data_IF_033828086952
#
_entry.id   IF_033828086952
#
_cell.length_a   1.000
_cell.length_b   1.000
_cell.length_c   1.000
_cell.angle_alpha   90.00
_cell.angle_beta   90.00
_cell.angle_gamma   90.00
#
_symmetry.space_group_name_H-M   'P 1'
#
loop_
_entity.id
_entity.type
_entity.pdbx_description
1 polymer ?
#
# COMPACT_ATOMS: atom_id res chain seq x y z
N UNK A 1 2.87 0.97 0.63
CA UNK A 1 3.63 2.79 -0.50
C UNK A 1 5.20 2.39 0.37
N UNK A 2 5.99 2.96 -1.21
CA UNK A 2 7.53 3.25 -0.28
C UNK A 2 8.15 4.48 -0.85
N UNK A 3 8.17 5.07 0.24
CA UNK A 3 8.36 6.51 0.70
C UNK A 3 10.16 6.86 0.95
N UNK A 4 10.64 8.36 -0.44
CA UNK A 4 12.46 8.31 0.34
C UNK A 4 11.94 10.10 -0.02
N UNK A 5 12.71 10.57 1.13
CA UNK A 5 13.26 11.91 1.63
C UNK A 5 11.77 12.57 2.19
N UNK A 6 11.70 12.63 3.14
CA UNK A 6 10.34 13.69 3.84
C UNK A 6 10.30 14.60 4.17
N UNK A 7 11.46 15.67 3.48
CA UNK A 7 11.54 17.23 3.63
C UNK A 7 11.34 17.93 2.16
N UNK A 8 10.95 16.68 1.19
CA UNK A 8 10.52 17.36 -0.22
C UNK A 8 9.03 16.95 -0.44
N UNK A 9 8.06 17.53 -0.27
CA UNK A 9 6.67 16.72 -0.82
C UNK A 9 7.25 16.82 -2.10
N UNK A 10 6.48 15.50 -2.61
CA UNK A 10 6.70 14.98 -3.75
C UNK A 10 7.94 14.80 -4.62
N UNK A 11 8.55 13.71 -5.20
CA UNK A 11 9.73 13.48 -5.97
C UNK A 11 9.92 12.10 -6.36
N UNK A 12 9.73 11.19 -5.53
CA UNK A 12 9.77 9.48 -5.71
C UNK A 12 9.05 8.61 -4.70
N UNK A 13 7.68 8.54 -4.94
CA UNK A 13 7.21 7.85 -4.43
C UNK A 13 6.86 6.40 -5.17
N UNK A 14 7.36 5.38 -5.09
CA UNK A 14 6.46 4.28 -6.33
C UNK A 14 5.76 3.96 -5.85
N UNK A 15 4.03 3.76 -5.37
CA UNK A 15 3.34 3.87 -5.04
C UNK A 15 2.61 1.61 -6.29
N UNK A 16 3.10 1.08 -4.67
CA UNK A 16 2.41 0.02 -4.88
C UNK A 16 1.68 -0.82 -4.38
N UNK A 17 0.47 -0.26 -5.04
CA UNK A 17 -1.12 -1.13 -4.20
C UNK A 17 -1.41 -2.00 -5.49
N UNK A 18 -1.78 -2.93 -4.92
CA UNK A 18 -2.34 -4.37 -6.00
C UNK A 18 -3.14 -4.13 -6.10
N UNK A 19 -4.05 -4.35 -6.86
CA UNK A 19 -5.20 -4.97 -7.36
C UNK A 19 -5.08 -5.59 -8.18
N UNK A 20 -5.41 -7.30 -7.81
CA UNK A 20 -5.07 -8.51 -8.22
C UNK A 20 -5.82 -8.61 -9.05
N UNK A 21 -5.85 -10.33 -9.95
CA UNK A 21 -6.49 -10.89 -10.90
C UNK A 21 -6.43 -12.44 -11.19
N UNK A 22 -7.07 -13.46 -11.05
CA UNK A 22 -7.11 -14.99 -11.58
C UNK A 22 -6.43 -15.30 -12.48
N UNK A 23 -6.00 -17.21 -12.66
CA UNK A 23 -6.44 -17.92 -13.96
C UNK A 23 -6.76 -19.06 -13.42
N UNK A 24 -7.54 -19.86 -13.28
CA UNK A 24 -7.93 -21.47 -14.24
C UNK A 24 -9.67 -20.90 -14.50
N UNK A 25 -10.16 -20.64 -15.76
CA UNK A 25 -11.69 -20.77 -16.00
C UNK A 25 -11.86 -20.75 -17.71
N UNK A 26 -12.94 -20.86 -18.37
CA UNK A 26 -13.26 -20.85 -20.01
C UNK A 26 -12.60 -19.90 -20.48
N UNK A 27 -12.31 -19.57 -21.68
CA UNK A 27 -11.64 -18.49 -22.57
C UNK A 27 -12.77 -17.10 -22.37
N UNK A 28 -13.84 -17.17 -22.16
CA UNK A 28 -14.57 -16.22 -22.33
C UNK A 28 -14.81 -15.50 -20.69
N UNK A 29 -14.48 -16.11 -20.11
CA UNK A 29 -13.69 -15.17 -18.24
C UNK A 29 -12.27 -15.15 -18.62
N UNK A 30 -11.41 -15.83 -19.23
CA UNK A 30 -10.01 -14.99 -18.96
C UNK A 30 -9.93 -13.79 -19.83
N UNK A 31 -10.99 -13.99 -20.50
CA UNK A 31 -10.90 -12.24 -21.84
C UNK A 31 -11.51 -11.12 -20.88
N UNK A 32 -12.76 -11.51 -19.73
CA UNK A 32 -13.35 -10.57 -18.66
C UNK A 32 -12.12 -10.21 -17.34
N UNK A 33 -11.22 -11.36 -17.54
CA UNK A 33 -9.91 -10.84 -15.92
C UNK A 33 -9.51 -10.36 -16.59
N UNK A 34 -8.66 -10.35 -17.76
CA UNK A 34 -7.60 -9.37 -18.50
C UNK A 34 -8.08 -8.21 -18.53
N UNK A 35 -8.90 -8.26 -19.05
CA UNK A 35 -9.30 -6.30 -19.26
C UNK A 35 -9.88 -5.67 -17.84
N UNK A 36 -10.41 -6.39 -17.01
CA UNK A 36 -10.66 -5.88 -15.98
C UNK A 36 -9.20 -5.54 -15.06
N UNK A 37 -8.17 -6.68 -15.22
CA UNK A 37 -6.81 -6.36 -14.94
C UNK A 37 -6.08 -4.55 -15.47
N UNK A 38 -6.24 -4.53 -16.99
CA UNK A 38 -6.03 -3.70 -17.40
C UNK A 38 -6.73 -2.29 -17.33
N UNK A 39 -8.06 -1.99 -16.88
CA UNK A 39 -8.40 -1.01 -16.14
C UNK A 39 -8.28 -0.58 -15.06
N UNK A 40 -8.03 -1.96 -13.99
CA UNK A 40 -7.31 -1.42 -12.66
C UNK A 40 -6.26 -0.86 -12.84
N UNK A 41 -4.96 -1.27 -13.60
CA UNK A 41 -3.71 -0.82 -13.48
C UNK A 41 -3.57 0.48 -13.88
N UNK A 42 -4.80 0.42 -14.69
CA UNK A 42 -4.96 1.80 -15.72
C UNK A 42 -5.29 2.93 -14.50
N UNK A 43 -6.58 2.46 -13.73
CA UNK A 43 -6.90 3.38 -12.46
C UNK A 43 -5.98 3.73 -11.47
N UNK A 44 -5.27 2.24 -11.45
CA UNK A 44 -4.06 2.51 -10.47
C UNK A 44 -3.12 3.39 -10.96
N UNK A 45 -2.74 3.68 -12.00
CA UNK A 45 -1.85 4.60 -12.73
C UNK A 45 -2.52 5.91 -13.00
N UNK A 46 -3.53 6.50 -12.56
CA UNK A 46 -4.11 7.83 -12.76
C UNK A 46 -4.26 7.54 -11.42
N UNK A 47 -4.45 7.49 -10.00
CA UNK A 47 -4.65 7.70 -8.77
C UNK A 47 -3.50 8.21 -8.51
N UNK A 48 -2.13 7.56 -8.69
CA UNK A 48 -0.81 7.76 -8.59
C UNK A 48 -0.63 9.09 -9.14
N UNK A 49 -0.40 9.30 -10.38
CA UNK A 49 -0.39 10.71 -11.20
C UNK A 49 -1.04 12.16 -10.05
N UNK A 50 -2.26 11.73 -9.96
CA UNK A 50 -3.27 12.65 -9.01
C UNK A 50 -2.76 12.45 -8.17
N UNK A 51 -1.74 12.40 -7.22
CA UNK A 51 -1.06 12.31 -5.62
C UNK A 51 0.09 13.02 -6.04
N UNK A 52 1.02 12.87 -7.30
CA UNK A 52 2.36 13.02 -7.56
C UNK A 52 3.02 11.97 -7.38
N UNK A 53 2.80 10.68 -7.12
CA UNK A 53 3.30 9.11 -7.21
C UNK A 53 3.84 8.48 -8.45
N UNK A 54 5.06 8.00 -8.26
CA UNK A 54 5.18 6.61 -9.60
C UNK A 54 4.28 5.82 -9.03
N UNK A 55 4.22 4.78 -9.68
CA UNK A 55 3.39 3.91 -10.09
C UNK A 55 4.23 2.66 -10.90
N UNK A 56 4.02 0.95 -9.91
CA UNK A 56 4.36 -0.17 -10.15
C UNK A 56 3.44 -0.96 -9.78
N UNK A 57 3.47 -2.31 -9.97
CA UNK A 57 2.72 -3.39 -9.97
C UNK A 57 4.12 -4.55 -9.83
N UNK A 58 3.96 -5.87 -9.11
CA UNK A 58 4.83 -7.09 -9.43
C UNK A 58 3.56 -7.93 -9.99
N UNK A 59 2.77 -7.74 -10.60
CA UNK A 59 1.64 -8.09 -11.36
C UNK A 59 1.71 -9.72 -10.79
N UNK A 60 0.64 -10.00 -9.73
CA UNK A 60 0.33 -11.00 -8.93
C UNK A 60 -1.08 -11.67 -8.77
N UNK A 61 -1.74 -12.34 -8.98
CA UNK A 61 -3.25 -12.47 -9.29
C UNK A 61 -3.72 -12.55 -7.80
N UNK A 62 -4.85 -12.33 -8.10
CA UNK A 62 -6.02 -12.63 -6.75
C UNK A 62 -5.81 -13.80 -5.99
N UNK A 63 -5.94 -13.11 -4.44
CA UNK A 63 -6.12 -14.77 -3.91
C UNK A 63 -4.89 -16.04 -4.01
N UNK A 64 -4.00 -15.67 -4.68
CA UNK A 64 -2.73 -16.40 -5.03
C UNK A 64 -1.31 -15.96 -4.60
N UNK A 65 -1.13 -14.68 -3.58
CA UNK A 65 0.06 -13.93 -3.46
C UNK A 65 0.32 -15.27 -2.07
N UNK A 66 1.53 -15.81 -2.29
CA UNK A 66 2.50 -16.72 -1.60
C UNK A 66 3.58 -15.83 -1.12
N UNK A 67 3.63 -15.36 -0.08
CA UNK A 67 4.44 -14.66 0.79
C UNK A 67 5.73 -15.51 0.84
N UNK A 68 6.03 -17.17 0.48
CA UNK A 68 6.93 -17.89 0.50
C UNK A 68 7.47 -18.46 -0.97
N UNK A 69 6.61 -18.21 -1.97
CA UNK A 69 7.36 -17.90 -3.54
C UNK A 69 8.78 -17.11 -3.23
N UNK A 70 9.93 -17.82 -3.63
CA UNK A 70 11.48 -17.24 -3.79
C UNK A 70 11.43 -15.97 -5.11
N UNK A 71 10.57 -16.23 -6.08
CA UNK A 71 10.37 -15.56 -7.29
C UNK A 71 10.07 -14.32 -7.02
N UNK A 72 9.18 -14.30 -6.46
CA UNK A 72 8.11 -13.45 -5.82
C UNK A 72 8.78 -12.09 -5.05
N UNK A 73 9.44 -13.03 -3.77
CA UNK A 73 10.43 -11.90 -2.69
C UNK A 73 12.17 -11.42 -3.53
N UNK A 74 12.28 -11.97 -4.46
CA UNK A 74 13.63 -11.77 -5.01
C UNK A 74 12.80 -10.43 -6.12
N UNK A 75 11.97 -10.56 -6.54
CA UNK A 75 11.25 -9.41 -7.33
C UNK A 75 10.77 -8.17 -6.00
N UNK A 76 10.01 -8.60 -5.27
CA UNK A 76 9.68 -7.67 -4.25
C UNK A 76 11.08 -6.76 -3.31
N UNK A 77 12.23 -7.76 -3.28
CA UNK A 77 13.78 -7.17 -2.86
C UNK A 77 14.54 -6.33 -4.01
N UNK A 78 14.12 -7.02 -5.51
CA UNK A 78 14.60 -5.53 -6.49
C UNK A 78 13.74 -4.24 -6.50
N UNK A 79 12.92 -4.25 -6.22
CA UNK A 79 11.36 -3.47 -6.11
C UNK A 79 12.39 -2.33 -4.78
N UNK A 80 12.32 -2.71 -3.96
CA UNK A 80 12.83 -2.18 -2.40
C UNK A 80 13.91 -1.86 -2.86
N UNK A 81 15.28 -2.19 -3.42
CA UNK A 81 16.20 -1.84 -3.92
C UNK A 81 16.60 -0.85 -4.73
N UNK A 82 15.72 -0.68 -5.69
CA UNK A 82 15.62 0.19 -6.94
C UNK A 82 14.84 1.04 -6.46
N UNK A 83 13.90 1.20 -5.52
CA UNK A 83 13.39 2.65 -4.67
C UNK A 83 14.57 3.06 -3.96
N UNK A 84 15.13 2.73 -2.99
CA UNK A 84 15.96 2.89 -1.62
C UNK A 84 14.61 3.89 -0.58
N UNK A 85 13.85 3.24 -0.16
CA UNK A 85 13.02 4.01 0.54
C UNK A 85 13.45 4.02 2.01
N UNK A 86 13.61 5.12 2.28
CA UNK A 86 13.34 5.84 4.33
C UNK A 86 12.31 5.43 5.07
N UNK A 87 10.78 4.92 4.28
CA UNK A 87 9.80 4.27 4.51
C UNK A 87 8.95 3.47 3.78
N UNK A 88 8.69 2.17 4.64
CA UNK A 88 7.71 1.51 4.02
C UNK A 88 6.41 1.21 4.86
N UNK A 89 5.20 1.64 3.91
CA UNK A 89 3.76 1.12 4.75
C UNK A 89 3.04 0.33 3.88
N UNK A 90 2.54 -0.38 4.49
CA UNK A 90 1.82 -1.91 4.32
C UNK A 90 0.72 -1.99 4.93
N UNK A 91 -0.36 -3.49 5.09
CA UNK A 91 -1.50 -3.26 5.47
C UNK A 91 -1.05 -3.82 7.22
N UNK A 92 -1.82 -3.91 7.76
CA UNK A 92 -1.91 -4.44 9.28
C UNK A 92 -1.88 -5.58 9.24
N UNK A 93 -0.99 -6.70 10.11
CA UNK A 93 -1.42 -7.65 10.84
C UNK A 93 -2.39 -9.07 11.03
N UNK A 94 -3.12 -7.98 10.62
CA UNK A 94 -4.75 -8.88 10.85
C UNK A 94 -5.97 -8.08 10.71
N UNK A 95 -5.82 -8.19 9.02
CA UNK A 95 -6.94 -7.66 8.19
C UNK A 95 -7.51 -8.71 7.94
N UNK A 96 -8.84 -8.09 7.65
CA UNK A 96 -9.55 -9.25 7.44
C UNK A 96 -9.56 -10.01 5.90
N UNK A 97 -8.78 -9.62 5.24
CA UNK A 97 -8.22 -10.19 3.79
C UNK A 97 -6.90 -10.55 3.95
N UNK A 98 -7.12 -11.90 3.31
CA UNK A 98 -5.65 -12.74 3.55
C UNK A 98 -4.71 -12.06 2.65
N UNK A 99 -4.83 -11.55 1.54
CA UNK A 99 -3.81 -10.93 0.57
C UNK A 99 -3.10 -10.10 1.50
N UNK A 100 -4.00 -9.11 1.99
CA UNK A 100 -3.29 -8.13 2.81
C UNK A 100 -2.29 -8.61 4.10
N UNK A 101 -2.61 -9.68 4.63
CA UNK A 101 -1.81 -10.19 5.63
C UNK A 101 -0.52 -10.78 4.81
N UNK A 102 -0.73 -11.59 3.64
CA UNK A 102 0.39 -12.10 3.23
C UNK A 102 1.33 -10.59 2.47
N UNK A 103 0.66 -9.96 2.07
CA UNK A 103 1.44 -9.00 1.71
C UNK A 103 2.39 -8.23 2.63
N UNK A 104 2.34 -7.87 3.81
CA UNK A 104 2.60 -7.72 4.95
C UNK A 104 3.89 -8.46 5.38
N UNK A 105 3.51 -9.34 4.94
CA UNK A 105 4.35 -10.69 5.66
C UNK A 105 5.53 -10.60 4.79
N UNK A 106 5.14 -10.53 3.20
CA UNK A 106 5.98 -10.57 2.22
C UNK A 106 6.98 -9.27 2.05
N UNK A 107 6.59 -7.91 2.71
CA UNK A 107 6.99 -6.89 2.70
C UNK A 107 7.82 -6.95 3.71
N UNK A 108 7.21 -7.55 4.67
CA UNK A 108 8.75 -7.51 6.13
C UNK A 108 10.10 -8.14 5.65
N UNK A 109 10.00 -9.22 5.08
CA UNK A 109 10.76 -10.39 4.40
C UNK A 109 11.76 -9.81 3.77
N UNK A 110 11.13 -9.17 2.46
CA UNK A 110 12.11 -8.44 1.60
C UNK A 110 12.62 -7.29 2.23
N UNK A 111 11.69 -6.21 3.24
CA UNK A 111 12.74 -5.54 3.86
C UNK A 111 13.79 -5.66 4.31
N UNK A 112 13.92 -6.86 5.20
CA UNK A 112 14.96 -7.57 5.68
C UNK A 112 15.87 -7.88 4.72
N UNK A 113 15.61 -8.68 3.73
CA UNK A 113 16.39 -9.16 2.50
C UNK A 113 17.12 -8.12 1.75
N UNK A 114 16.37 -6.62 1.64
CA UNK A 114 16.89 -5.52 0.57
C UNK A 114 18.34 -5.29 0.94
N UNK A 115 18.79 -5.70 2.69
CA UNK A 115 19.87 -4.83 3.06
C UNK A 115 20.72 -6.06 2.78
N UNK A 116 20.69 -7.10 2.37
CA UNK A 116 21.66 -8.34 2.95
C UNK A 116 22.41 -8.76 1.25
N UNK A 117 23.94 -7.66 1.01
CA UNK A 117 24.39 -8.20 0.07
C UNK A 117 24.89 -8.92 -0.43
N UNK A 118 24.71 -10.24 0.20
CA UNK A 118 24.65 -11.56 -1.04
C UNK A 118 23.80 -11.84 -1.74
N UNK A 119 22.05 -11.08 -1.43
CA UNK A 119 21.31 -11.34 -2.17
C UNK A 119 21.48 -11.01 -3.54
N UNK A 120 21.62 -11.69 -4.54
CA UNK A 120 21.74 -11.04 -6.18
C UNK A 120 20.07 -10.30 -6.32
N UNK A 121 20.10 -9.33 -6.81
CA UNK A 121 19.15 -8.37 -7.90
C UNK A 121 19.97 -7.49 -8.77
N UNK A 122 19.13 -6.79 -9.08
CA UNK A 122 19.79 -6.24 -10.08
C UNK A 122 20.74 -4.69 -9.77
N UNK A 123 19.60 -4.22 -8.85
CA UNK A 123 19.99 -3.47 -7.87
C UNK A 123 20.72 -3.53 -6.81
N UNK A 124 21.30 -2.44 -5.93
CA UNK A 124 22.50 -3.20 -5.15
C UNK A 124 22.28 -2.78 -3.46
N UNK A 125 22.39 -3.74 -2.82
CA UNK A 125 21.82 -3.49 -1.48
C UNK A 125 21.58 -2.33 -0.91
N UNK A 126 20.61 -1.88 0.33
CA UNK A 126 20.58 -0.66 0.90
C UNK A 126 21.51 -0.35 2.03
N UNK A 127 21.70 0.63 1.83
CA UNK A 127 22.77 1.10 2.83
C UNK A 127 22.31 0.94 4.82
N UNK A 128 21.00 1.68 4.89
CA UNK A 128 20.35 1.35 5.71
C UNK A 128 18.92 0.65 5.98
N UNK A 129 18.52 0.42 7.11
CA UNK A 129 17.01 -0.60 7.20
C UNK A 129 16.26 0.86 6.57
N UNK A 130 14.74 0.17 6.10
CA UNK A 130 13.44 1.00 6.49
C UNK A 130 12.84 0.94 7.49
N UNK A 131 11.93 2.22 7.85
CA UNK A 131 11.30 1.50 8.88
C UNK A 131 9.92 1.40 8.35
N UNK A 132 9.60 0.47 8.62
CA UNK A 132 8.15 0.36 8.19
C UNK A 132 6.69 0.63 9.30
N UNK A 133 5.21 1.11 8.62
CA UNK A 133 4.73 1.40 9.29
C UNK A 133 3.44 0.49 8.65
N UNK A 134 2.10 0.40 9.29
CA UNK A 134 1.43 -0.37 8.78
C UNK A 134 -0.49 0.77 8.92
N UNK A 135 -0.65 0.67 8.07
CA UNK A 135 -1.71 1.84 7.76
C UNK A 135 -3.36 0.87 8.04
N UNK A 136 -3.68 2.16 8.49
CA UNK A 136 -5.44 1.54 9.46
C UNK A 136 -6.26 0.58 7.98
N UNK A 137 -6.85 0.35 8.65
CA UNK A 137 -7.73 -1.09 8.06
C UNK A 137 -9.24 -0.38 7.44
N UNK A 138 -9.80 -1.01 6.37
CA UNK A 138 -10.61 -0.08 5.50
C UNK A 138 -11.77 -1.03 5.61
N UNK A 139 -12.80 -0.41 6.61
CA UNK A 139 -13.84 -1.00 6.96
C UNK A 139 -14.45 -1.49 8.01
N UNK A 140 -13.66 -1.31 9.01
CA UNK A 140 -13.25 -1.78 9.98
C UNK A 140 -12.66 -2.62 10.97
N UNK A 141 -12.42 -3.45 12.00
CA UNK A 141 -11.05 -3.75 12.86
C UNK A 141 -10.57 -2.97 13.94
N UNK A 142 -9.90 -3.80 14.77
CA UNK A 142 -9.63 -2.93 15.99
C UNK A 142 -8.08 -2.52 15.26
N UNK A 143 -7.96 -1.29 14.95
CA UNK A 143 -6.60 -0.46 14.76
C UNK A 143 -5.87 0.46 16.11
N UNK A 144 -4.87 0.60 16.49
CA UNK A 144 -5.07 1.25 17.10
C UNK A 144 -3.63 2.02 17.20
N UNK A 145 -3.78 3.31 16.48
CA UNK A 145 -2.65 3.81 15.38
C UNK A 145 -1.60 4.57 16.89
N UNK A 146 -0.12 4.45 16.48
CA UNK A 146 0.51 4.95 17.55
C UNK A 146 1.50 6.74 16.98
N UNK A 147 0.50 6.65 15.87
CA UNK A 147 0.74 7.65 14.88
C UNK A 147 -0.07 8.40 14.44
N UNK A 148 -0.34 9.65 14.04
CA UNK A 148 -1.58 10.43 13.00
C UNK A 148 -0.57 11.39 12.32
N UNK A 149 -1.10 11.51 10.86
CA UNK A 149 -0.61 12.79 10.44
C UNK A 149 -1.28 13.56 10.09
N UNK A 150 -1.65 14.71 10.19
CA UNK A 150 -2.82 15.67 9.81
C UNK A 150 -2.98 15.62 7.86
N UNK A 151 -3.84 15.26 7.62
CA UNK A 151 -4.30 15.60 6.26
C UNK A 151 -5.24 16.77 5.73
N UNK A 152 -5.40 17.27 6.43
CA UNK A 152 -6.20 18.38 6.22
C UNK A 152 -6.28 19.52 5.13
N UNK A 153 -5.31 19.66 5.05
CA UNK A 153 -4.64 20.11 3.71
C UNK A 153 -4.71 19.38 2.23
N UNK A 154 -4.86 18.44 2.48
CA UNK A 154 -4.94 17.52 1.07
C UNK A 154 -5.61 16.41 1.28
N UNK A 155 -6.60 16.27 1.89
CA UNK A 155 -7.67 15.26 2.20
C UNK A 155 -8.64 15.33 0.72
N UNK A 156 -8.96 16.67 0.11
CA UNK A 156 -9.93 16.40 -1.27
C UNK A 156 -8.89 15.51 -2.08
N UNK A 157 -7.03 15.87 -2.21
CA UNK A 157 -6.37 15.57 -3.18
C UNK A 157 -6.09 13.49 -2.70
N UNK A 158 -6.67 12.86 -1.42
CA UNK A 158 -7.16 11.93 -0.90
C UNK A 158 -7.95 11.35 -2.21
N UNK A 159 -9.56 11.82 -2.06
CA UNK A 159 -10.73 11.77 -2.28
C UNK A 159 -10.79 11.94 -3.88
N UNK A 160 -9.79 12.80 -5.08
CA UNK A 160 -9.64 12.31 -6.12
C UNK A 160 -8.99 11.31 -6.45
N UNK A 161 -7.81 10.84 -5.84
CA UNK A 161 -7.13 9.59 -5.87
C UNK A 161 -7.71 8.68 -5.85
N UNK A 162 -8.55 8.42 -4.74
CA UNK A 162 -9.67 6.65 -4.36
C UNK A 162 -10.64 6.91 -5.32
N UNK A 163 -11.27 7.86 -6.10
CA UNK A 163 -12.37 8.17 -7.12
C UNK A 163 -12.08 7.89 -8.61
N UNK A 164 -10.73 7.65 -8.32
CA UNK A 164 -9.63 6.70 -9.92
C UNK A 164 -10.04 5.95 -10.20
N UNK A 165 -10.29 4.82 -9.08
CA UNK A 165 -10.90 3.41 -9.23
C UNK A 165 -12.11 2.63 -9.01
N UNK A 166 -12.67 3.87 -9.70
CA UNK A 166 -14.07 3.42 -10.88
C UNK A 166 -14.49 1.89 -10.34
N UNK A 167 -13.94 1.36 -11.58
CA UNK A 167 -14.12 -0.12 -11.13
C UNK A 167 -14.22 -0.72 -10.05
N UNK A 168 -13.54 -0.60 -8.89
CA UNK A 168 -13.96 -0.93 -7.72
C UNK A 168 -14.70 -0.40 -6.61
N UNK A 169 -15.00 1.20 -7.04
CA UNK A 169 -16.07 1.44 -6.23
C UNK A 169 -17.35 0.92 -6.34
N UNK A 170 -17.34 0.90 -7.71
CA UNK A 170 -18.39 0.63 -8.58
C UNK A 170 -19.23 -1.17 -7.85
N UNK A 171 -17.71 -2.30 -8.04
CA UNK A 171 -17.85 -3.44 -7.18
C UNK A 171 -18.30 -3.46 -6.21
N UNK A 172 -17.59 -2.72 -4.95
CA UNK A 172 -17.67 -2.62 -3.48
C UNK A 172 -18.75 -2.24 -3.30
N UNK A 173 -19.63 -1.78 -3.71
CA UNK A 173 -20.96 -0.53 -3.64
C UNK A 173 -21.75 -1.86 -4.36
N UNK A 174 -21.65 -2.81 -5.02
CA UNK A 174 -22.71 -3.69 -5.48
C UNK A 174 -22.47 -4.96 -4.79
N UNK A 175 -21.38 -5.40 -4.07
CA UNK A 175 -21.17 -6.68 -3.64
C UNK A 175 -21.47 -6.79 -1.77
N UNK A 176 -20.69 -5.09 -1.82
CA UNK A 176 -21.04 -5.14 0.06
C UNK A 176 -21.70 -4.35 0.75
N UNK A 177 -22.16 -3.18 -0.40
CA UNK A 177 -22.76 -2.18 -0.20
C UNK A 177 -21.85 -1.03 0.36
N UNK A 178 -20.63 -1.23 0.69
CA UNK A 178 -19.28 -0.47 0.62
C UNK A 178 -19.60 0.52 0.00
N UNK A 179 -19.81 2.30 0.95
CA UNK A 179 -19.62 3.04 0.57
C UNK A 179 -18.34 3.90 0.43
N UNK A 180 -17.42 3.25 -0.43
CA UNK A 180 -15.67 3.37 0.16
C UNK A 180 -15.13 4.59 0.21
N UNK A 181 -15.85 5.90 -0.54
CA UNK A 181 -15.39 7.66 -0.58
C UNK A 181 -15.88 8.08 0.88
N UNK A 182 -17.47 7.65 1.21
CA UNK A 182 -17.73 8.29 2.16
C UNK A 182 -16.83 7.68 3.48
N UNK A 183 -16.82 5.74 3.67
CA UNK A 183 -16.25 5.50 4.65
C UNK A 183 -14.98 6.01 4.89
N UNK A 184 -13.65 6.43 3.77
CA UNK A 184 -12.59 6.83 3.86
C UNK A 184 -12.42 8.30 4.88
N UNK A 185 -13.85 9.12 4.21
CA UNK A 185 -13.97 10.21 5.17
C UNK A 185 -13.92 10.24 6.76
N UNK A 186 -15.26 9.51 6.97
CA UNK A 186 -15.68 9.10 8.38
C UNK A 186 -14.22 8.53 9.17
N UNK A 187 -13.64 7.56 8.52
CA UNK A 187 -12.21 7.31 9.51
C UNK A 187 -11.37 8.36 9.49
N UNK A 188 -11.39 9.36 8.38
CA UNK A 188 -10.54 10.45 8.29
C UNK A 188 -10.92 11.75 9.56
N UNK A 189 -11.92 11.60 9.54
CA UNK A 189 -12.51 12.52 10.72
C UNK A 189 -12.21 12.26 12.22
N UNK A 190 -12.69 10.44 11.68
CA UNK A 190 -12.30 10.23 13.56
C UNK A 190 -10.94 10.17 13.58
N UNK A 191 -10.11 10.29 12.99
CA UNK A 191 -8.86 10.16 13.40
C UNK A 191 -8.63 11.39 13.59
N UNK A 192 -8.82 12.36 12.83
CA UNK A 192 -8.78 14.09 12.99
C UNK A 192 -9.30 14.52 14.99
N UNK A 193 -10.64 13.96 15.05
CA UNK A 193 -10.56 14.06 16.66
C UNK A 193 -10.38 13.13 17.56
N UNK A 194 -9.09 11.92 17.32
CA UNK A 194 -8.52 12.02 18.06
C UNK A 194 -7.35 12.44 18.34
N UNK A 195 -6.78 13.39 17.19
CA UNK A 195 -5.61 14.51 17.02
C UNK A 195 -5.52 15.74 17.02
N UNK A 196 -6.97 16.53 17.24
CA UNK A 196 -7.05 17.51 17.58
C UNK A 196 -6.93 18.55 15.85
N UNK A 197 -7.44 17.13 14.77
CA UNK A 197 -7.32 18.31 13.73
C UNK A 197 -8.80 17.78 12.77
N UNK A 198 -9.36 18.52 11.58
CA UNK A 198 -10.55 17.90 10.88
C UNK A 198 -9.75 16.58 10.36
N UNK A 199 -9.22 16.55 9.82
CA UNK A 199 -9.11 14.93 9.13
C UNK A 199 -7.43 14.59 9.08
N UNK A 200 -7.36 13.08 9.62
CA UNK A 200 -6.34 12.50 9.88
C UNK A 200 -6.01 10.96 9.42
N UNK A 201 -4.83 10.70 8.98
CA UNK A 201 -4.48 9.11 8.98
C UNK A 201 -3.88 8.80 9.96
N UNK A 202 -4.24 7.49 10.21
CA UNK A 202 -3.31 6.54 11.50
C UNK A 202 -2.59 6.10 11.01
N UNK A 203 -1.13 5.44 11.92
CA UNK A 203 -0.49 4.76 11.94
C UNK A 203 -0.07 4.11 12.62
N UNK A 204 0.40 2.91 12.76
CA UNK A 204 1.44 2.24 13.54
C UNK A 204 2.33 1.64 13.22
N UNK A 205 3.83 2.38 13.68
CA UNK A 205 5.41 1.91 13.93
C UNK A 205 5.17 -0.23 14.13
N UNK A 206 5.85 -0.50 13.14
CA UNK A 206 6.06 -1.99 13.24
C UNK A 206 7.55 -2.00 14.17
N UNK A 207 6.67 -2.81 15.36
CA UNK A 207 7.66 -3.08 16.31
C UNK A 207 8.48 -4.60 16.69
N UNK A 208 8.65 -4.86 15.32
CA UNK A 208 9.55 -5.90 14.59
C UNK A 208 10.94 -5.66 14.66
N UNK A 209 11.29 -4.55 14.74
CA UNK A 209 12.59 -3.98 14.88
C UNK A 209 12.98 -2.80 15.69
N UNK A 210 14.12 -2.46 15.83
CA UNK A 210 14.50 -0.69 17.08
C UNK A 210 13.92 0.01 15.85
N UNK A 211 13.11 0.89 16.84
CA UNK A 211 11.74 2.16 16.46
C UNK A 211 13.09 3.45 16.60
N UNK A 212 13.10 4.14 15.05
CA UNK A 212 14.27 5.11 15.32
C UNK A 212 13.66 6.06 16.38
N UNK A 213 14.60 6.72 17.54
CA UNK A 213 14.53 7.58 18.36
C UNK A 213 13.84 8.85 17.80
N UNK A 214 13.20 9.12 16.63
CA UNK A 214 12.88 10.80 15.68
C UNK A 214 11.71 10.21 15.34
N UNK A 215 10.99 11.24 14.97
CA UNK A 215 9.32 10.82 14.35
C UNK A 215 9.68 11.10 12.53
N UNK A 216 9.28 9.90 12.34
CA UNK A 216 9.50 9.92 10.28
C UNK A 216 8.28 10.75 9.97
N UNK A 217 7.06 10.28 10.35
CA UNK A 217 5.91 10.87 9.34
C UNK A 217 5.80 12.24 9.39
N UNK A 218 5.20 12.99 8.72
CA UNK A 218 5.19 14.26 9.27
C UNK A 218 4.15 14.97 9.71
#
# INVERSE_FOLDING_TARGET
MLLRNLGQMCRTGRFCGGLFGYQWKPRSFRDRAEQLRMIRMAEGAKASQTIGASYCTLDVDDMTLDQTDKSLRLRMTELIRSVRPDVIITHDVDDYHPDHDATEELVFYCMVQANLAHIKTESPALDAPCVLYHMDKVGGGLFIPTEFVDITSTFEKKGEALACHVSQIEYLRKSSGLHILHGMEVLAEYRGMQCGCRYAEGFRISDKRPVPAFRVLP
#
